data_IF_577368275783
#
_entry.id   IF_577368275783
#
_cell.length_a   1.000
_cell.length_b   1.000
_cell.length_c   1.000
_cell.angle_alpha   90.00
_cell.angle_beta   90.00
_cell.angle_gamma   90.00
#
_symmetry.space_group_name_H-M   'P 1'
#
loop_
_entity.id
_entity.type
_entity.pdbx_description
1 polymer ?
#
# COMPACT_ATOMS: atom_id res chain seq x y z
N UNK A 1 23.00 30.75 -39.80
CA UNK A 1 23.87 31.36 -38.71
C UNK A 1 22.83 32.24 -38.01
N UNK A 2 23.32 32.38 -36.26
CA UNK A 2 24.15 31.84 -35.73
C UNK A 2 23.89 30.83 -34.48
N UNK A 3 24.81 29.73 -33.93
CA UNK A 3 24.77 28.92 -32.66
C UNK A 3 25.18 29.59 -31.52
N UNK A 4 24.64 29.15 -30.13
CA UNK A 4 25.65 29.22 -28.86
C UNK A 4 24.72 28.86 -27.67
N UNK A 5 25.27 27.91 -26.74
CA UNK A 5 25.96 27.08 -26.72
C UNK A 5 25.67 26.68 -25.31
N UNK A 6 25.65 25.26 -24.52
CA UNK A 6 24.86 24.42 -23.62
C UNK A 6 26.23 25.10 -23.00
N UNK A 7 25.71 24.96 -21.39
CA UNK A 7 27.06 25.12 -19.98
C UNK A 7 26.09 24.39 -19.01
N UNK A 8 26.88 23.30 -18.61
CA UNK A 8 26.57 22.55 -17.41
C UNK A 8 27.37 22.83 -16.21
N UNK A 9 26.64 23.16 -15.04
CA UNK A 9 27.72 22.88 -13.92
C UNK A 9 27.34 22.00 -13.00
N UNK A 10 28.68 21.23 -12.61
CA UNK A 10 28.49 20.10 -11.60
C UNK A 10 29.21 21.03 -10.56
N UNK A 11 28.69 20.96 -9.57
CA UNK A 11 28.91 21.21 -8.02
C UNK A 11 29.38 20.23 -7.68
N UNK A 12 30.64 19.66 -6.75
CA UNK A 12 30.99 18.88 -6.18
C UNK A 12 31.06 19.23 -4.67
N UNK A 13 30.48 17.99 -4.05
CA UNK A 13 30.53 17.76 -2.31
C UNK A 13 31.71 18.10 -1.66
N UNK A 14 32.06 18.95 -1.49
CA UNK A 14 33.40 18.74 -0.14
C UNK A 14 32.68 18.73 1.20
N UNK A 15 33.42 17.36 1.80
CA UNK A 15 33.18 16.89 3.05
C UNK A 15 34.01 17.60 4.15
N UNK A 16 32.91 18.19 5.53
CA UNK A 16 33.86 18.79 6.50
C UNK A 16 33.61 17.63 7.65
N UNK A 17 34.58 16.93 7.72
CA UNK A 17 34.77 15.91 9.00
C UNK A 17 35.22 17.14 10.19
N UNK A 18 34.62 17.31 11.42
CA UNK A 18 34.97 17.97 12.61
C UNK A 18 35.40 16.80 13.60
N UNK A 19 36.83 16.31 14.25
CA UNK A 19 37.25 15.75 15.12
C UNK A 19 36.76 16.64 16.23
N UNK A 20 36.28 16.28 17.34
CA UNK A 20 36.49 17.54 18.65
C UNK A 20 37.06 16.14 19.80
N UNK A 21 38.32 16.44 20.32
CA UNK A 21 39.36 15.78 21.23
C UNK A 21 38.41 15.56 22.36
N UNK A 22 38.79 14.52 22.86
CA UNK A 22 39.10 14.20 24.46
C UNK A 22 40.00 15.04 25.21
N UNK A 23 38.95 15.53 26.31
CA UNK A 23 39.89 15.77 27.81
C UNK A 23 39.66 14.91 28.97
N UNK A 24 40.36 13.78 29.13
CA UNK A 24 40.59 12.92 30.39
C UNK A 24 40.46 14.04 31.53
N UNK A 25 39.68 14.34 32.97
CA UNK A 25 40.13 14.84 33.93
C UNK A 25 39.73 13.75 34.78
N UNK A 26 40.61 13.89 36.30
CA UNK A 26 40.05 12.22 37.09
C UNK A 26 39.75 13.10 38.17
N UNK A 27 38.63 12.48 39.06
CA UNK A 27 38.27 12.16 40.51
C UNK A 27 39.29 12.66 41.84
N UNK A 28 38.16 13.29 42.86
CA UNK A 28 37.64 12.80 43.29
C UNK A 28 36.79 13.84 44.81
N UNK A 29 36.44 13.41 46.08
CA UNK A 29 34.62 13.27 46.06
C UNK A 29 34.39 14.20 47.33
N UNK A 30 32.84 14.44 47.04
CA UNK A 30 32.34 15.09 48.14
C UNK A 30 30.65 14.37 48.48
N UNK A 31 30.44 14.20 49.64
CA UNK A 31 29.11 13.37 50.56
C UNK A 31 28.22 14.34 50.74
N UNK A 32 27.08 13.02 50.48
CA UNK A 32 25.90 13.60 50.92
C UNK A 32 24.54 13.38 50.34
N UNK A 33 23.15 12.83 51.16
CA UNK A 33 22.68 11.72 50.75
C UNK A 33 21.69 11.73 49.79
N UNK A 34 21.21 10.73 49.21
CA UNK A 34 20.05 9.99 48.62
C UNK A 34 18.76 11.03 48.49
N UNK A 35 18.77 10.57 46.66
CA UNK A 35 17.19 10.67 46.02
C UNK A 35 18.03 10.08 44.43
N UNK A 36 17.26 8.73 44.39
CA UNK A 36 17.21 8.19 43.42
C UNK A 36 15.88 8.77 42.32
N UNK A 37 16.04 8.57 41.58
CA UNK A 37 14.76 9.03 40.23
C UNK A 37 14.72 7.27 40.03
N UNK A 38 13.47 7.33 40.80
CA UNK A 38 12.63 5.80 40.43
C UNK A 38 12.77 5.46 38.69
N UNK A 39 13.61 5.08 38.16
CA UNK A 39 13.42 4.42 36.63
C UNK A 39 12.10 3.42 36.83
N UNK A 40 11.06 4.46 35.81
CA UNK A 40 9.79 3.58 35.43
C UNK A 40 10.08 2.24 34.71
N UNK A 41 9.80 1.17 35.03
CA UNK A 41 10.13 -0.12 34.55
C UNK A 41 9.32 -0.21 33.24
N UNK A 42 10.06 0.13 32.07
CA UNK A 42 9.43 -0.30 31.15
C UNK A 42 8.27 -1.58 31.10
N UNK A 43 7.34 -1.50 30.85
CA UNK A 43 6.36 -2.54 30.75
C UNK A 43 6.30 -3.43 29.76
N UNK A 44 7.02 -4.98 29.73
CA UNK A 44 6.55 -5.62 28.52
C UNK A 44 5.59 -5.90 27.69
N UNK A 45 5.75 -5.53 26.26
CA UNK A 45 4.63 -5.11 25.61
C UNK A 45 4.07 -7.02 25.20
N UNK A 46 3.01 -7.57 25.78
CA UNK A 46 2.30 -8.83 25.63
C UNK A 46 2.20 -8.43 23.98
N UNK A 47 2.37 -9.58 23.54
CA UNK A 47 2.33 -10.11 21.91
C UNK A 47 0.45 -9.85 21.58
N UNK A 48 -0.39 -9.37 20.56
CA UNK A 48 -1.67 -9.85 20.68
C UNK A 48 -1.82 -11.21 20.45
N UNK A 49 -3.08 -11.70 21.19
CA UNK A 49 -3.54 -13.15 20.95
C UNK A 49 -3.32 -13.36 19.87
N UNK A 50 -2.74 -14.71 19.68
CA UNK A 50 -2.80 -15.85 18.71
C UNK A 50 -3.97 -15.11 17.79
N UNK A 51 -3.75 -15.21 16.34
CA UNK A 51 -4.52 -15.12 15.27
C UNK A 51 -5.34 -16.19 15.41
N UNK A 52 -6.91 -16.17 15.47
CA UNK A 52 -7.94 -17.20 15.63
C UNK A 52 -7.33 -18.12 13.86
N UNK A 53 -7.52 -19.83 14.51
CA UNK A 53 -6.84 -19.98 13.65
C UNK A 53 -7.14 -19.91 12.16
N UNK A 54 -6.09 -19.65 11.59
CA UNK A 54 -6.17 -19.35 10.30
C UNK A 54 -6.78 -20.64 9.43
N UNK A 55 -7.55 -20.63 8.53
CA UNK A 55 -7.56 -21.94 7.67
C UNK A 55 -7.83 -21.87 6.19
N UNK A 56 -6.61 -22.07 5.77
CA UNK A 56 -6.88 -22.13 3.87
C UNK A 56 -8.26 -23.06 3.31
N UNK A 57 -9.08 -22.67 2.42
CA UNK A 57 -9.20 -23.48 1.69
C UNK A 57 -8.84 -23.99 0.68
N UNK A 58 -9.97 -24.87 -0.05
CA UNK A 58 -8.95 -24.95 -1.93
C UNK A 58 -9.18 -24.01 -2.45
N UNK A 59 -8.49 -23.43 -3.59
CA UNK A 59 -8.00 -22.62 -4.45
C UNK A 59 -9.59 -22.76 -5.47
N UNK A 60 -9.86 -21.26 -5.78
CA UNK A 60 -10.27 -21.24 -6.77
C UNK A 60 -9.28 -20.75 -7.51
N UNK A 61 -9.46 -21.70 -9.39
CA UNK A 61 -8.78 -21.24 -10.30
C UNK A 61 -9.31 -21.11 -11.56
N UNK A 62 -8.71 -19.75 -12.23
CA UNK A 62 -9.24 -19.19 -13.59
C UNK A 62 -8.15 -19.18 -13.93
N UNK A 63 -7.76 -19.51 -15.37
CA UNK A 63 -7.02 -18.89 -16.43
C UNK A 63 -5.16 -19.69 -15.68
N UNK A 64 -4.51 -19.06 -15.74
CA UNK A 64 -3.25 -18.83 -14.70
C UNK A 64 -3.52 -18.09 -13.47
N UNK A 65 -4.59 -17.71 -12.98
CA UNK A 65 -4.56 -16.90 -11.60
C UNK A 65 -5.37 -18.26 -10.38
N UNK A 66 -4.54 -19.06 -9.27
CA UNK A 66 -4.94 -19.24 -8.09
C UNK A 66 -5.26 -18.50 -6.89
N UNK A 67 -6.85 -18.59 -6.29
CA UNK A 67 -7.10 -17.77 -5.49
C UNK A 67 -7.28 -18.09 -4.23
N UNK A 68 -7.09 -18.86 -2.57
CA UNK A 68 -7.33 -19.58 -1.80
C UNK A 68 -7.69 -18.75 -1.10
N UNK A 69 -8.98 -18.47 -0.40
CA UNK A 69 -9.91 -17.74 0.35
C UNK A 69 -8.84 -18.50 1.98
N UNK A 70 -9.07 -17.44 2.35
CA UNK A 70 -8.41 -17.55 4.19
C UNK A 70 -9.58 -17.33 5.14
N UNK A 71 -10.29 -18.20 5.65
CA UNK A 71 -11.04 -18.00 6.41
C UNK A 71 -10.79 -17.82 8.53
N UNK A 72 -11.06 -17.72 9.25
CA UNK A 72 -11.36 -17.68 9.99
C UNK A 72 -12.24 -18.04 11.08
N UNK A 73 -12.33 -18.40 12.07
CA UNK A 73 -13.60 -18.46 13.19
C UNK A 73 -14.08 -17.88 14.08
N UNK A 74 -13.13 -16.95 14.10
CA UNK A 74 -13.34 -14.94 15.09
C UNK A 74 -13.17 -14.21 14.17
N UNK A 75 -13.63 -13.29 13.75
CA UNK A 75 -13.18 -11.75 13.57
C UNK A 75 -13.27 -10.75 14.23
N UNK A 76 -12.13 -9.91 14.14
CA UNK A 76 -12.23 -8.84 14.93
C UNK A 76 -13.61 -7.73 14.44
N UNK A 77 -14.21 -6.40 15.69
CA UNK A 77 -14.75 -5.49 15.04
C UNK A 77 -14.11 -4.21 14.55
N UNK A 78 -13.96 -4.71 13.25
CA UNK A 78 -13.12 -3.03 12.61
C UNK A 78 -14.27 -2.45 12.38
N UNK A 79 -15.75 -1.98 12.77
CA UNK A 79 -16.55 -0.94 12.57
C UNK A 79 -16.11 0.68 12.53
N UNK A 80 -14.93 0.42 13.71
CA UNK A 80 -14.52 1.61 14.23
C UNK A 80 -14.05 2.28 12.77
N UNK A 81 -12.89 1.31 12.15
CA UNK A 81 -12.48 2.25 11.22
C UNK A 81 -13.26 2.75 9.84
N UNK A 82 -12.68 3.66 9.16
CA UNK A 82 -12.84 3.85 7.71
C UNK A 82 -12.24 3.54 6.73
N UNK A 83 -12.59 3.54 5.97
CA UNK A 83 -11.69 3.10 4.18
C UNK A 83 -11.62 4.16 3.98
N UNK A 84 -10.34 4.52 2.99
CA UNK A 84 -10.36 5.88 1.84
C UNK A 84 -11.63 5.55 1.14
N UNK A 85 -11.68 4.82 0.54
CA UNK A 85 -12.77 4.65 -0.43
C UNK A 85 -13.97 5.38 0.31
N UNK A 86 -14.97 4.99 1.04
CA UNK A 86 -15.93 5.46 1.89
C UNK A 86 -15.19 7.13 2.39
N UNK A 87 -14.36 6.87 3.12
CA UNK A 87 -13.82 8.52 3.22
C UNK A 87 -14.25 9.71 2.76
N UNK A 88 -13.36 9.27 1.26
CA UNK A 88 -13.76 10.48 0.07
C UNK A 88 -15.08 10.30 -0.53
N UNK A 89 -15.48 9.07 -0.40
CA UNK A 89 -17.07 8.91 -1.25
C UNK A 89 -18.09 10.24 -0.22
N UNK A 90 -18.00 9.80 0.93
CA UNK A 90 -19.17 10.45 1.75
C UNK A 90 -17.96 12.26 2.15
N UNK A 91 -17.20 12.09 1.89
CA UNK A 91 -16.34 13.74 1.27
C UNK A 91 -16.02 14.51 3.14
N UNK A 92 -15.87 13.11 3.97
CA UNK A 92 -15.45 13.31 4.96
C UNK A 92 -14.07 13.52 5.35
N UNK A 93 -13.17 12.77 4.26
CA UNK A 93 -11.75 12.83 3.92
C UNK A 93 -11.30 13.49 2.73
N UNK A 94 -10.46 14.41 2.91
CA UNK A 94 -9.90 14.73 1.62
C UNK A 94 -8.50 14.94 1.21
N UNK A 95 -7.91 14.81 0.54
CA UNK A 95 -6.82 14.38 -0.45
C UNK A 95 -6.66 15.75 -1.39
N UNK A 96 -5.45 15.87 -1.22
CA UNK A 96 -4.93 17.00 -2.07
C UNK A 96 -3.18 17.20 -2.29
N UNK A 97 -3.32 17.89 -3.27
CA UNK A 97 -1.62 18.26 -3.26
C UNK A 97 -0.96 18.95 -2.32
N UNK A 98 -0.25 18.80 -1.62
CA UNK A 98 0.72 19.33 -0.90
C UNK A 98 1.08 20.42 -1.46
N UNK A 99 0.74 21.87 -0.72
CA UNK A 99 1.32 23.37 -1.28
C UNK A 99 0.10 23.81 -2.06
N UNK A 100 -0.77 23.54 -2.29
CA UNK A 100 -2.04 23.78 -3.11
C UNK A 100 -3.17 24.78 -2.33
N UNK A 101 -3.01 24.91 -0.55
CA UNK A 101 -3.69 25.49 0.12
C UNK A 101 -2.68 26.55 1.33
N UNK A 102 -2.84 27.45 1.64
CA UNK A 102 -2.30 28.26 2.44
C UNK A 102 -3.24 27.91 4.20
N UNK A 103 -2.64 27.35 5.44
CA UNK A 103 -3.20 27.90 6.44
C UNK A 103 -3.48 29.28 6.88
N UNK A 104 -4.29 29.58 7.38
CA UNK A 104 -4.53 30.98 7.49
C UNK A 104 -5.44 30.99 8.93
N UNK A 105 -5.00 31.88 9.98
CA UNK A 105 -5.86 31.36 10.99
C UNK A 105 -7.34 32.38 10.78
N UNK A 106 -8.62 31.71 11.34
CA UNK A 106 -9.80 32.14 11.28
C UNK A 106 -9.75 33.62 12.23
N UNK A 107 -11.00 33.95 12.10
CA UNK A 107 -11.31 35.38 13.10
C UNK A 107 -11.42 34.36 14.66
N UNK A 108 -11.83 33.06 14.78
CA UNK A 108 -11.90 32.39 15.72
C UNK A 108 -10.68 31.73 16.24
N UNK A 109 -9.67 31.79 15.53
CA UNK A 109 -8.59 31.63 15.77
C UNK A 109 -8.31 30.12 15.28
N UNK A 110 -9.17 29.66 14.75
CA UNK A 110 -9.25 27.74 13.95
C UNK A 110 -8.44 28.13 13.16
N UNK A 111 -7.54 27.02 12.52
CA UNK A 111 -6.93 27.33 10.97
C UNK A 111 -7.77 26.43 10.17
N UNK A 112 -7.75 27.71 9.29
CA UNK A 112 -8.57 27.82 7.68
C UNK A 112 -7.56 27.61 6.73
N UNK A 113 -7.61 26.74 5.89
CA UNK A 113 -7.47 26.39 4.99
C UNK A 113 -7.48 26.93 3.48
N UNK A 114 -6.68 27.81 2.81
CA UNK A 114 -6.87 28.72 1.68
C UNK A 114 -6.59 27.95 0.31
N UNK A 115 -7.29 27.62 -0.42
CA UNK A 115 -6.62 27.26 -1.59
C UNK A 115 -5.33 28.22 -2.34
N UNK A 116 -4.18 27.93 -2.67
CA UNK A 116 -3.33 28.58 -3.21
C UNK A 116 -3.59 28.19 -4.50
N UNK A 117 -3.45 29.51 -5.64
CA UNK A 117 -3.22 28.97 -7.11
C UNK A 117 -2.22 29.16 -7.57
N UNK A 118 -1.03 28.96 -7.10
CA UNK A 118 0.59 29.47 -7.64
C UNK A 118 1.35 28.44 -7.05
N UNK A 119 1.82 27.52 -7.92
CA UNK A 119 3.21 27.01 -8.17
C UNK A 119 4.04 26.01 -7.18
N UNK A 120 3.91 26.05 -6.34
CA UNK A 120 4.26 25.62 -4.58
C UNK A 120 4.22 24.24 -4.58
N UNK A 121 3.38 23.08 -5.77
CA UNK A 121 3.03 21.85 -5.56
C UNK A 121 4.03 20.98 -5.00
N UNK A 122 4.87 20.46 -3.99
CA UNK A 122 5.52 19.27 -4.13
C UNK A 122 5.34 18.06 -4.80
N UNK A 123 6.30 17.52 -5.62
CA UNK A 123 6.31 16.27 -5.92
C UNK A 123 6.20 15.07 -5.50
N UNK A 124 5.58 14.04 -5.04
CA UNK A 124 5.14 12.79 -4.41
C UNK A 124 4.75 13.56 -3.19
N UNK A 125 4.37 14.34 -3.01
CA UNK A 125 2.90 14.53 -1.09
C UNK A 125 2.11 14.90 -1.55
N UNK A 126 1.29 14.30 -1.30
CA UNK A 126 -0.37 14.65 -0.99
C UNK A 126 -0.17 15.00 0.71
N UNK A 127 -1.09 15.95 0.71
CA UNK A 127 -2.02 16.01 2.32
C UNK A 127 -3.62 15.60 2.31
N UNK A 128 -3.53 14.52 3.62
CA UNK A 128 -4.64 14.02 3.52
C UNK A 128 -5.14 14.79 5.08
N UNK A 129 -6.75 14.88 4.80
CA UNK A 129 -7.25 15.77 5.85
C UNK A 129 -8.54 14.51 6.24
N UNK A 130 -8.64 13.81 7.38
CA UNK A 130 -9.43 13.31 7.55
C UNK A 130 -10.84 14.39 8.98
N UNK A 131 -11.62 14.37 8.57
CA UNK A 131 -12.25 15.27 9.02
C UNK A 131 -13.63 14.12 9.81
N UNK A 132 -13.88 13.25 9.38
CA UNK A 132 -14.48 12.34 10.18
C UNK A 132 -14.32 11.75 11.35
N UNK A 133 -15.52 11.39 12.05
CA UNK A 133 -15.36 10.71 13.75
C UNK A 133 -14.21 9.74 14.24
N UNK A 134 -13.82 8.95 12.38
CA UNK A 134 -13.41 7.40 12.63
C UNK A 134 -11.53 7.29 12.63
N UNK A 135 -10.88 6.67 12.59
CA UNK A 135 -9.43 6.60 12.13
C UNK A 135 -10.06 5.70 10.87
N UNK A 136 -9.38 6.22 9.97
CA UNK A 136 -8.88 6.24 8.32
C UNK A 136 -7.90 4.97 8.40
N UNK A 137 -8.10 4.14 7.87
CA UNK A 137 -7.24 3.27 7.76
C UNK A 137 -6.91 3.61 6.00
N UNK A 138 -5.46 3.68 5.44
CA UNK A 138 -4.67 3.74 4.55
C UNK A 138 -3.99 2.37 3.97
N UNK A 139 -4.15 1.62 2.83
CA UNK A 139 -3.27 0.33 2.48
C UNK A 139 -2.19 0.94 1.33
N UNK A 140 -0.83 0.87 0.98
CA UNK A 140 -0.30 0.77 0.61
C UNK A 140 -1.02 0.52 -0.96
N UNK A 141 -0.66 1.15 -2.00
CA UNK A 141 -0.80 0.96 -3.31
C UNK A 141 -2.64 1.26 -3.41
N UNK A 142 -3.45 1.88 -2.70
CA UNK A 142 -4.13 2.34 -2.96
C UNK A 142 -4.30 3.09 -4.06
N UNK A 143 -4.60 4.15 -4.91
CA UNK A 143 -4.82 4.69 -5.91
C UNK A 143 -6.14 5.91 -5.42
N UNK A 144 -5.41 6.89 -5.36
CA UNK A 144 -6.29 8.26 -5.69
C UNK A 144 -5.80 8.89 -6.99
N UNK A 145 -7.44 9.10 -7.33
CA UNK A 145 -7.40 9.59 -9.17
C UNK A 145 -7.65 11.09 -8.96
N UNK A 146 -7.30 11.52 -10.07
CA UNK A 146 -7.19 12.94 -10.25
C UNK A 146 -6.35 13.92 -9.62
N UNK A 147 -6.07 15.24 -9.31
CA UNK A 147 -4.95 15.97 -9.07
C UNK A 147 -4.26 16.21 -10.07
N UNK A 148 -3.20 16.72 -10.16
CA UNK A 148 -1.96 16.93 -11.36
C UNK A 148 -1.68 15.39 -11.49
N UNK A 149 -1.68 14.02 -10.90
CA UNK A 149 -1.43 13.26 -11.23
C UNK A 149 -1.75 11.97 -10.64
N UNK A 150 -2.31 11.24 -10.98
CA UNK A 150 -2.55 9.98 -10.44
C UNK A 150 -1.58 9.06 -9.55
N UNK A 151 -2.09 8.78 -8.25
CA UNK A 151 -1.11 8.57 -7.15
C UNK A 151 -1.85 7.37 -6.42
N UNK A 152 -0.16 6.52 -6.04
CA UNK A 152 -0.84 5.77 -4.79
C UNK A 152 -0.37 5.72 -3.61
N UNK A 153 -1.12 5.26 -2.80
CA UNK A 153 -0.74 5.38 -1.60
C UNK A 153 0.57 4.18 -0.97
N UNK A 154 1.80 5.15 -0.82
CA UNK A 154 3.29 4.38 -0.47
C UNK A 154 3.15 3.09 0.84
N UNK A 155 2.15 3.24 1.74
CA UNK A 155 2.37 2.79 2.78
C UNK A 155 1.30 2.51 3.81
N UNK A 156 0.80 1.30 4.24
CA UNK A 156 -0.42 1.11 5.41
C UNK A 156 0.02 2.04 6.83
N UNK A 157 -1.38 2.99 6.94
CA UNK A 157 -1.12 3.70 8.01
C UNK A 157 -2.71 3.84 8.45
N UNK A 158 -2.36 4.43 9.55
CA UNK A 158 -4.13 4.56 10.52
C UNK A 158 -3.83 6.44 10.71
N UNK A 159 -4.47 6.95 10.24
CA UNK A 159 -4.92 8.70 9.99
C UNK A 159 -5.70 9.14 11.36
N UNK A 160 -5.30 9.01 12.54
CA UNK A 160 -6.77 9.33 13.47
C UNK A 160 -7.96 10.25 13.04
N UNK A 161 -9.19 10.44 13.52
CA UNK A 161 -10.08 11.06 13.68
C UNK A 161 -9.71 12.62 14.55
N UNK A 162 -9.95 13.64 13.23
CA UNK A 162 -9.45 15.05 13.49
C UNK A 162 -7.95 15.19 13.96
N UNK A 163 -6.91 14.33 13.11
CA UNK A 163 -5.52 14.55 12.82
C UNK A 163 -5.72 15.84 12.53
N UNK A 164 -4.24 16.57 12.51
CA UNK A 164 -4.09 17.65 11.33
C UNK A 164 -3.36 17.47 10.48
N UNK A 165 -3.36 17.57 9.41
CA UNK A 165 -3.27 18.01 7.88
C UNK A 165 -2.24 16.85 7.82
N UNK A 166 -2.04 15.51 7.24
CA UNK A 166 -1.33 14.77 7.39
C UNK A 166 -0.63 14.98 5.79
N UNK A 167 0.96 15.07 5.61
CA UNK A 167 1.37 14.72 4.46
C UNK A 167 1.32 13.27 4.17
N UNK A 168 1.30 12.49 2.73
CA UNK A 168 1.07 11.32 2.22
C UNK A 168 2.45 11.31 1.73
N UNK A 169 3.66 10.37 1.79
CA UNK A 169 4.07 9.57 0.62
C UNK A 169 3.55 8.73 0.04
N UNK A 170 3.75 9.28 -1.32
CA UNK A 170 2.89 8.74 -2.45
C UNK A 170 3.75 8.47 -3.64
N UNK A 171 3.22 7.56 -4.57
CA UNK A 171 4.01 6.77 -5.82
C UNK A 171 3.37 7.84 -7.16
N UNK A 172 3.71 8.69 -8.02
CA UNK A 172 3.02 8.75 -9.22
C UNK A 172 3.03 7.15 -9.90
N UNK A 173 1.91 7.10 -10.51
CA UNK A 173 2.23 5.85 -11.67
C UNK A 173 1.72 6.38 -13.12
N UNK A 174 1.62 7.29 -13.26
CA UNK A 174 1.43 7.79 -14.46
C UNK A 174 2.76 8.50 -14.91
N UNK A 175 3.42 8.63 -16.18
CA UNK A 175 4.89 9.54 -16.25
C UNK A 175 3.94 10.99 -17.28
N UNK A 176 4.82 12.23 -17.01
CA UNK A 176 4.53 13.03 -17.90
C UNK A 176 3.15 13.93 -17.82
N UNK A 177 1.85 13.50 -17.39
CA UNK A 177 0.86 14.72 -16.91
C UNK A 177 1.15 15.49 -16.07
N UNK A 178 1.29 16.65 -15.83
CA UNK A 178 1.34 17.14 -14.97
C UNK A 178 0.12 18.58 -14.84
N UNK A 179 -0.76 18.72 -15.18
CA UNK A 179 -2.08 19.17 -15.11
C UNK A 179 -3.35 18.53 -15.18
N UNK A 180 -4.05 19.26 -13.99
CA UNK A 180 -5.40 18.82 -13.51
C UNK A 180 -5.89 19.60 -12.24
N UNK A 181 -6.72 19.48 -11.18
CA UNK A 181 -7.20 19.65 -10.21
C UNK A 181 -6.27 19.62 -9.07
N UNK A 182 -6.53 20.53 -7.77
CA UNK A 182 -5.48 19.92 -6.79
C UNK A 182 -6.50 18.97 -5.79
N UNK A 183 -6.94 18.40 -6.46
CA UNK A 183 -8.28 17.43 -5.41
C UNK A 183 -8.15 16.06 -6.00
N UNK A 184 -8.46 15.18 -5.12
CA UNK A 184 -8.20 13.51 -5.58
C UNK A 184 -9.96 12.60 -5.19
N UNK A 185 -9.87 11.95 -5.80
CA UNK A 185 -11.07 11.04 -5.86
C UNK A 185 -10.70 9.64 -5.10
N UNK A 186 -11.73 9.10 -4.44
CA UNK A 186 -11.42 7.86 -4.52
C UNK A 186 -11.24 7.23 -5.78
N UNK A 187 -10.39 6.29 -6.33
CA UNK A 187 -10.20 5.22 -7.33
C UNK A 187 -10.90 3.87 -6.79
N UNK A 188 -11.77 3.16 -7.12
CA UNK A 188 -12.33 1.70 -6.87
C UNK A 188 -11.02 0.84 -6.86
N UNK A 189 -9.55 1.09 -6.97
CA UNK A 189 -8.75 0.53 -7.33
C UNK A 189 -7.87 0.77 -6.21
N UNK A 190 -6.77 -0.73 -6.32
CA UNK A 190 -5.55 -0.68 -5.60
C UNK A 190 -4.62 -1.44 -6.98
N UNK A 191 -3.06 -0.71 -6.80
CA UNK A 191 -2.42 -1.23 -7.79
C UNK A 191 -2.14 -3.02 -8.06
N UNK A 192 -1.63 -3.36 -9.12
CA UNK A 192 -1.18 -4.61 -9.14
C UNK A 192 -0.28 -4.96 -8.49
N UNK A 193 -0.17 -6.17 -7.85
CA UNK A 193 1.00 -6.91 -7.08
C UNK A 193 2.66 -6.22 -7.65
N UNK A 194 2.77 -6.37 -8.35
CA UNK A 194 4.21 -6.05 -9.00
C UNK A 194 4.09 -4.46 -8.74
N UNK A 195 3.88 -3.66 -8.89
CA UNK A 195 3.47 -2.01 -8.97
C UNK A 195 3.37 -1.93 -7.49
N UNK A 196 2.25 -2.75 -6.16
CA UNK A 196 2.22 -2.64 -5.32
C UNK A 196 3.79 -2.96 -4.02
N UNK A 197 4.36 -3.97 -4.73
CA UNK A 197 5.75 -4.13 -4.43
C UNK A 197 6.67 -3.24 -4.62
N UNK A 198 6.96 -2.29 -5.53
CA UNK A 198 7.74 -1.79 -5.76
C UNK A 198 7.57 -0.23 -4.90
N UNK A 199 6.30 -0.04 -4.65
CA UNK A 199 5.92 0.95 -4.17
C UNK A 199 6.57 0.80 -2.62
N UNK A 200 5.42 -0.28 -1.97
CA UNK A 200 5.35 -0.72 -0.52
C UNK A 200 6.68 -1.01 0.50
N UNK A 201 6.97 -1.78 -0.73
CA UNK A 201 8.75 -2.34 -0.83
C UNK A 201 10.34 -1.82 -0.47
N UNK A 202 10.16 -1.64 -2.24
CA UNK A 202 11.59 -0.49 -2.57
C UNK A 202 11.51 0.37 -2.17
N UNK A 203 10.26 1.45 -2.29
CA UNK A 203 10.05 2.84 -2.70
C UNK A 203 10.67 3.61 -3.21
N UNK A 204 10.90 3.12 -4.24
CA UNK A 204 11.39 3.34 -5.80
C UNK A 204 10.89 3.93 -6.34
N UNK A 205 10.68 5.39 -6.55
CA UNK A 205 9.66 5.88 -8.32
C UNK A 205 9.96 5.75 -9.18
N UNK A 206 11.34 5.60 -9.61
CA UNK A 206 11.33 4.95 -11.00
C UNK A 206 11.19 3.17 -11.40
N UNK A 207 11.12 2.67 -10.70
CA UNK A 207 10.99 1.28 -10.59
C UNK A 207 9.42 1.22 -10.28
N UNK A 208 8.52 1.77 -9.94
CA UNK A 208 7.18 2.06 -9.57
C UNK A 208 6.63 2.22 -11.17
N UNK A 209 7.40 3.27 -11.94
CA UNK A 209 7.10 3.72 -13.22
C UNK A 209 7.31 2.29 -14.32
N UNK A 210 8.31 1.04 -13.93
CA UNK A 210 8.97 0.66 -14.78
C UNK A 210 7.76 -0.55 -14.54
N UNK A 211 7.34 -1.28 -13.54
CA UNK A 211 6.52 -1.97 -13.06
C UNK A 211 4.70 -1.57 -13.69
N UNK A 212 4.89 -0.52 -13.29
CA UNK A 212 3.35 -0.03 -14.04
C UNK A 212 3.48 -0.38 -15.54
N UNK A 213 4.62 0.06 -16.54
CA UNK A 213 4.97 -0.24 -17.93
C UNK A 213 5.00 -1.32 -18.25
N UNK A 214 5.39 -3.10 -17.38
CA UNK A 214 5.49 -3.46 -17.45
C UNK A 214 4.04 -4.77 -17.40
N UNK A 215 3.62 -4.05 -16.31
CA UNK A 215 2.32 -4.77 -15.62
C UNK A 215 2.36 -5.91 -15.01
N UNK A 216 3.52 -6.47 -14.84
CA UNK A 216 4.40 -7.46 -13.97
C UNK A 216 6.14 -7.38 -14.20
N UNK A 217 6.24 -7.79 -12.89
CA UNK A 217 7.85 -7.91 -12.12
C UNK A 217 8.09 -9.10 -12.46
N UNK A 218 7.25 -10.18 -12.41
CA UNK A 218 7.22 -11.87 -12.56
C UNK A 218 8.48 -12.04 -13.93
N UNK A 219 9.39 -12.87 -13.53
CA UNK A 219 9.81 -13.11 -14.65
C UNK A 219 9.27 -14.42 -15.46
N UNK A 220 9.07 -14.56 -17.11
CA UNK A 220 8.45 -15.32 -17.64
C UNK A 220 10.01 -16.34 -17.85
N UNK A 221 9.55 -17.82 -17.97
CA UNK A 221 10.57 -18.56 -18.52
C UNK A 221 10.68 -17.99 -20.37
N UNK A 222 11.66 -18.52 -21.05
CA UNK A 222 12.18 -17.81 -22.18
C UNK A 222 11.11 -18.42 -23.10
N UNK A 223 10.50 -19.87 -22.72
CA UNK A 223 9.37 -20.63 -23.53
C UNK A 223 8.07 -20.39 -23.13
N UNK A 224 7.53 -19.36 -22.49
CA UNK A 224 6.70 -19.53 -22.04
C UNK A 224 5.74 -18.69 -23.29
N UNK A 225 4.08 -19.11 -22.73
CA UNK A 225 3.04 -18.99 -23.85
C UNK A 225 3.39 -16.93 -23.60
N UNK A 226 2.74 -15.98 -24.43
CA UNK A 226 2.54 -14.79 -24.20
C UNK A 226 1.64 -14.74 -23.31
N UNK A 227 1.80 -13.07 -22.87
CA UNK A 227 0.62 -12.50 -21.84
C UNK A 227 -0.79 -11.96 -22.89
N UNK A 228 -1.87 -11.89 -21.93
CA UNK A 228 -2.91 -12.03 -22.85
C UNK A 228 -3.02 -10.28 -23.02
N UNK A 229 -3.08 -9.54 -22.37
CA UNK A 229 -2.17 -8.13 -22.31
C UNK A 229 -0.66 -8.10 -22.26
N UNK A 230 -0.17 -7.34 -23.55
CA UNK A 230 1.31 -6.91 -23.82
C UNK A 230 1.70 -5.92 -22.61
N UNK A 231 2.84 -5.56 -22.87
CA UNK A 231 3.44 -4.54 -21.99
C UNK A 231 2.96 -2.63 -23.26
N UNK A 232 2.88 -3.19 -24.46
CA UNK A 232 2.51 -2.14 -24.91
C UNK A 232 1.03 -1.57 -25.28
N UNK A 233 0.64 -2.51 -24.73
CA UNK A 233 -1.17 -2.24 -25.05
C UNK A 233 -1.49 -1.38 -23.26
N UNK A 234 -0.52 -1.96 -22.52
CA UNK A 234 -0.75 -1.21 -20.62
C UNK A 234 -0.50 0.10 -20.65
N UNK A 235 0.77 0.43 -21.78
CA UNK A 235 1.06 1.32 -22.05
C UNK A 235 0.58 2.30 -23.04
N UNK A 236 0.00 1.89 -23.77
CA UNK A 236 -1.39 2.81 -24.94
C UNK A 236 -2.32 2.92 -23.98
N UNK A 237 -2.87 2.13 -22.92
CA UNK A 237 -3.94 2.21 -22.16
C UNK A 237 -3.67 4.04 -21.15
N UNK A 238 -2.25 3.95 -20.81
CA UNK A 238 -1.99 4.97 -20.02
C UNK A 238 -1.65 6.21 -20.73
N UNK A 239 -1.00 5.85 -22.13
CA UNK A 239 -0.12 7.15 -22.54
C UNK A 239 -1.23 7.75 -23.18
N UNK A 240 -2.46 6.84 -23.62
CA UNK A 240 -3.15 7.15 -24.20
C UNK A 240 -4.49 8.53 -24.04
N UNK A 241 -4.15 8.89 -22.40
CA UNK A 241 -5.14 9.76 -22.39
C UNK A 241 -4.24 10.73 -21.30
N UNK A 242 -4.74 12.40 -21.93
CA UNK A 242 -4.09 13.77 -20.90
C UNK A 242 -5.58 13.97 -20.09
N UNK A 243 -5.85 12.85 -19.74
CA UNK A 243 -7.53 13.59 -18.82
C UNK A 243 -7.09 13.00 -17.13
N UNK A 244 -7.93 13.38 -16.27
CA UNK A 244 -8.07 12.87 -15.06
C UNK A 244 -8.20 11.99 -15.16
N UNK A 245 -7.42 10.54 -14.32
CA UNK A 245 -7.61 9.18 -14.33
C UNK A 245 -6.88 8.18 -15.29
N UNK A 246 -5.66 8.78 -16.13
CA UNK A 246 -5.04 8.17 -16.58
C UNK A 246 -4.99 6.63 -16.31
N UNK A 247 -4.53 5.79 -15.23
CA UNK A 247 -4.01 4.93 -14.38
C UNK A 247 -5.45 3.90 -14.73
N UNK A 248 -6.11 4.29 -14.27
CA UNK A 248 -7.35 3.81 -13.74
C UNK A 248 -8.18 3.22 -15.11
N UNK A 249 -7.85 3.83 -16.48
CA UNK A 249 -7.89 2.96 -17.62
C UNK A 249 -7.45 1.67 -17.77
N UNK A 250 -6.09 1.12 -17.25
CA UNK A 250 -6.03 -0.19 -17.68
C UNK A 250 -6.93 -0.81 -17.15
N UNK A 251 -7.71 -0.48 -15.88
CA UNK A 251 -8.71 -1.42 -15.46
C UNK A 251 -10.06 -1.82 -15.88
N UNK A 252 -9.98 -0.90 -17.27
CA UNK A 252 -11.23 -1.16 -18.22
C UNK A 252 -10.86 -1.73 -19.22
N UNK A 253 -11.84 -2.53 -19.78
CA UNK A 253 -11.60 -3.52 -20.70
C UNK A 253 -11.68 -2.90 -21.93
N UNK A 254 -12.14 -2.04 -22.55
CA UNK A 254 -12.10 -1.01 -23.88
C UNK A 254 -10.07 -0.60 -23.91
N UNK A 255 -10.16 0.11 -22.78
CA UNK A 255 -8.69 0.41 -23.15
C UNK A 255 -7.41 -1.11 -23.47
N UNK A 256 -7.39 -1.93 -22.63
CA UNK A 256 -6.26 -2.91 -23.11
C UNK A 256 -6.65 -3.86 -24.02
N UNK A 257 -8.26 -4.16 -24.80
CA UNK A 257 -8.63 -4.75 -25.58
C UNK A 257 -9.00 -6.29 -24.74
N UNK A 258 -8.89 -6.48 -23.84
CA UNK A 258 -9.03 -7.60 -22.89
C UNK A 258 -10.64 -7.59 -22.12
N UNK A 259 -11.43 -8.22 -21.94
CA UNK A 259 -12.68 -8.13 -20.75
C UNK A 259 -11.96 -8.71 -19.65
N UNK A 260 -11.45 -7.23 -18.99
CA UNK A 260 -11.12 -7.77 -17.27
C UNK A 260 -12.26 -7.96 -17.01
N UNK A 261 -13.59 -7.27 -16.95
CA UNK A 261 -14.44 -7.41 -16.02
C UNK A 261 -15.00 -9.08 -16.25
N UNK A 262 -15.08 -9.53 -17.39
CA UNK A 262 -15.08 -11.16 -17.28
C UNK A 262 -14.28 -11.78 -16.80
N UNK A 263 -13.44 -11.64 -16.88
CA UNK A 263 -12.41 -12.62 -16.18
C UNK A 263 -12.48 -12.14 -14.42
N UNK A 264 -12.46 -11.00 -13.95
CA UNK A 264 -13.24 -10.95 -12.63
C UNK A 264 -14.51 -11.28 -12.19
N UNK A 265 -15.41 -11.51 -13.09
CA UNK A 265 -16.91 -11.63 -12.59
C UNK A 265 -16.88 -13.67 -12.72
N UNK A 266 -15.89 -13.95 -13.23
CA UNK A 266 -15.58 -15.54 -13.29
C UNK A 266 -15.01 -16.21 -12.16
N UNK A 267 -13.93 -15.17 -11.57
CA UNK A 267 -13.43 -15.71 -10.63
C UNK A 267 -14.48 -15.27 -9.00
N UNK A 268 -14.88 -14.33 -9.07
CA UNK A 268 -15.60 -13.55 -8.29
C UNK A 268 -17.45 -14.66 -8.07
N UNK A 269 -17.58 -15.11 -8.87
CA UNK A 269 -18.74 -16.41 -9.09
C UNK A 269 -17.97 -17.62 -8.52
N UNK A 270 -16.52 -17.75 -8.71
CA UNK A 270 -16.05 -19.12 -8.13
C UNK A 270 -16.33 -19.07 -7.01
N UNK A 271 -15.49 -17.90 -6.59
CA UNK A 271 -14.80 -17.65 -4.94
C UNK A 271 -16.53 -17.31 -4.46
N UNK A 272 -17.35 -17.24 -4.45
CA UNK A 272 -18.66 -16.79 -3.77
C UNK A 272 -19.68 -18.43 -3.67
N UNK A 273 -19.04 -19.10 -4.72
CA UNK A 273 -19.30 -20.95 -4.73
C UNK A 273 -18.91 -21.28 -3.77
N UNK A 274 -17.21 -21.29 -3.60
CA UNK A 274 -16.88 -21.98 -2.79
C UNK A 274 -16.13 -21.16 -1.48
N UNK A 275 -16.98 -20.19 -0.95
CA UNK A 275 -17.09 -19.82 -0.45
C UNK A 275 -18.47 -19.72 0.70
N UNK A 276 -19.32 -20.55 -0.27
CA UNK A 276 -21.05 -20.76 0.70
C UNK A 276 -21.13 -21.68 0.84
N UNK A 277 -21.87 -21.47 2.10
CA UNK A 277 -21.92 -22.35 3.23
C UNK A 277 -21.34 -22.93 4.26
N UNK A 278 -20.04 -21.59 4.54
CA UNK A 278 -18.94 -21.69 5.48
C UNK A 278 -19.81 -21.26 6.77
N UNK A 279 -20.32 -22.39 8.25
CA UNK A 279 -20.49 -22.28 8.94
C UNK A 279 -19.51 -21.77 10.16
N UNK A 280 -20.04 -20.67 10.96
CA UNK A 280 -18.83 -20.26 12.37
C UNK A 280 -17.47 -19.78 11.88
N UNK A 281 -17.53 -19.36 10.66
CA UNK A 281 -16.17 -18.93 9.99
C UNK A 281 -16.62 -17.84 9.03
N UNK A 282 -15.74 -17.41 8.50
CA UNK A 282 -16.06 -15.94 7.43
C UNK A 282 -14.55 -15.57 7.08
N UNK A 283 -14.87 -15.47 5.84
CA UNK A 283 -12.91 -15.12 4.93
C UNK A 283 -12.30 -14.13 5.62
N UNK A 284 -11.57 -13.71 5.32
CA UNK A 284 -10.56 -13.09 5.97
C UNK A 284 -9.63 -12.28 5.30
N UNK A 285 -9.69 -13.02 3.99
CA UNK A 285 -8.42 -12.71 3.06
C UNK A 285 -7.98 -13.66 1.83
N UNK A 286 -7.08 -13.86 1.39
CA UNK A 286 -6.80 -14.73 0.63
C UNK A 286 -5.18 -14.64 0.16
N UNK A 287 -4.93 -15.71 -0.39
CA UNK A 287 -3.63 -16.44 -0.92
C UNK A 287 -3.83 -15.99 -2.30
N UNK A 288 -3.13 -15.95 -3.19
CA UNK A 288 -2.93 -15.59 -4.58
C UNK A 288 -1.71 -16.06 -5.14
N UNK A 289 -1.90 -16.97 -6.48
CA UNK A 289 -0.87 -17.89 -7.08
C UNK A 289 -1.17 -17.52 -8.47
N UNK A 290 -0.21 -16.90 -9.22
CA UNK A 290 0.02 -17.14 -10.44
C UNK A 290 1.07 -18.59 -11.60
N UNK A 291 -0.02 -19.47 -11.84
CA UNK A 291 0.33 -20.65 -12.26
C UNK A 291 0.70 -21.48 -10.80
N UNK A 292 2.05 -21.70 -11.00
CA UNK A 292 2.93 -22.93 -9.83
C UNK A 292 3.28 -21.74 -9.20
N UNK A 293 3.21 -20.37 -9.42
CA UNK A 293 4.05 -19.65 -7.72
C UNK A 293 3.03 -19.05 -6.92
N UNK A 294 2.73 -19.07 -5.56
CA UNK A 294 2.42 -18.24 -4.95
C UNK A 294 3.05 -17.41 -4.45
N UNK A 295 2.74 -15.98 -4.69
CA UNK A 295 2.86 -14.48 -5.10
C UNK A 295 2.77 -13.65 -4.19
N UNK A 296 1.31 -13.49 -3.91
CA UNK A 296 0.66 -12.98 -2.45
C UNK A 296 0.03 -13.16 -1.57
N UNK A 297 -0.32 -12.44 -0.89
CA UNK A 297 -1.65 -12.49 0.38
C UNK A 297 -2.15 -11.38 0.72
N UNK A 298 -3.17 -10.98 1.10
CA UNK A 298 -3.93 -9.85 2.00
C UNK A 298 -4.90 -10.41 2.65
N UNK A 299 -4.53 -10.12 4.29
CA UNK A 299 -5.41 -10.55 5.40
C UNK A 299 -5.80 -9.89 5.97
N UNK A 300 -7.15 -9.56 6.31
CA UNK A 300 -7.60 -8.61 7.26
C UNK A 300 -8.32 -8.50 8.44
N UNK A 301 -8.36 -7.80 9.23
CA UNK A 301 -8.55 -8.47 10.91
C UNK A 301 -9.88 -8.48 10.84
N UNK A 302 -10.96 -8.83 9.98
CA UNK A 302 -12.72 -9.21 9.90
C UNK A 302 -12.81 -9.38 8.28
N UNK A 303 -13.67 -10.30 8.22
CA UNK A 303 -14.54 -10.80 6.89
C UNK A 303 -15.22 -8.96 6.51
N UNK A 304 -15.55 -8.08 7.50
CA UNK A 304 -16.49 -6.94 6.43
C UNK A 304 -15.21 -6.12 6.43
N UNK A 305 -14.09 -6.20 7.14
CA UNK A 305 -13.00 -5.34 6.25
C UNK A 305 -12.70 -6.16 4.81
N UNK A 306 -12.42 -7.14 5.02
CA UNK A 306 -12.06 -8.08 3.83
C UNK A 306 -12.89 -7.53 2.43
N UNK A 307 -14.27 -7.37 2.52
CA UNK A 307 -15.09 -7.36 1.85
C UNK A 307 -15.06 -5.68 1.09
N UNK A 308 -15.08 -5.43 1.87
CA UNK A 308 -14.40 -3.53 1.60
C UNK A 308 -13.20 -3.02 0.49
N UNK A 309 -12.73 -4.32 0.52
CA UNK A 309 -11.18 -4.36 -0.35
C UNK A 309 -11.65 -5.39 -1.18
N UNK A 310 -12.37 -6.05 -1.19
CA UNK A 310 -11.94 -7.32 -2.51
C UNK A 310 -12.21 -6.84 -3.71
N UNK A 311 -12.82 -6.18 -3.82
CA UNK A 311 -13.82 -5.86 -5.29
C UNK A 311 -12.05 -4.94 -6.13
N UNK A 312 -11.74 -4.24 -4.94
CA UNK A 312 -10.66 -3.84 -5.53
C UNK A 312 -9.20 -4.81 -6.20
N UNK A 313 -9.06 -5.67 -4.34
CA UNK A 313 -8.07 -6.56 -4.63
C UNK A 313 -8.19 -7.43 -5.86
N UNK A 314 -9.35 -7.65 -6.02
CA UNK A 314 -9.82 -8.59 -7.12
C UNK A 314 -9.18 -8.23 -8.47
N UNK A 315 -9.89 -7.08 -8.70
CA UNK A 315 -9.49 -6.81 -9.83
C UNK A 315 -8.19 -6.00 -10.34
N UNK A 316 -7.45 -5.69 -9.48
CA UNK A 316 -5.87 -5.55 -9.20
C UNK A 316 -5.06 -7.22 -9.64
N UNK A 317 -5.21 -8.24 -8.86
CA UNK A 317 -4.74 -9.02 -9.22
C UNK A 317 -5.28 -9.93 -11.24
N UNK A 318 -6.25 -9.63 -11.45
CA UNK A 318 -6.72 -9.79 -12.47
C UNK A 318 -5.79 -9.17 -13.60
N UNK A 319 -5.52 -7.98 -13.54
CA UNK A 319 -4.44 -7.34 -13.88
C UNK A 319 -3.22 -7.78 -14.13
N UNK A 320 -2.84 -8.33 -13.12
CA UNK A 320 -1.25 -8.98 -13.02
C UNK A 320 -1.38 -10.09 -13.38
N UNK A 321 -2.33 -10.87 -13.25
CA UNK A 321 -2.56 -12.69 -14.29
C UNK A 321 -2.56 -12.41 -15.68
N UNK A 322 -3.09 -11.26 -16.14
CA UNK A 322 -3.59 -10.67 -17.39
C UNK A 322 -2.02 -10.61 -18.55
N UNK A 323 -1.32 -9.68 -17.43
CA UNK A 323 0.15 -9.57 -17.26
C UNK A 323 1.13 -10.43 -17.67
N UNK A 324 0.97 -11.51 -16.90
CA UNK A 324 1.76 -13.07 -16.93
C UNK A 324 1.82 -13.83 -18.24
N UNK A 325 2.46 -14.87 -18.74
CA UNK A 325 2.07 -15.74 -18.93
C UNK A 325 1.00 -17.03 -18.59
N UNK A 326 0.04 -17.46 -19.39
CA UNK A 326 -0.68 -18.31 -19.05
C UNK A 326 -0.17 -19.22 -18.79
N UNK A 327 0.34 -20.07 -18.06
CA UNK A 327 0.70 -21.02 -17.24
C UNK A 327 -0.24 -22.13 -16.49
N UNK A 328 -0.26 -23.64 -17.22
CA UNK A 328 -1.45 -24.15 -16.78
C UNK A 328 -0.88 -25.02 -15.25
N UNK A 329 0.38 -24.94 -14.85
CA UNK A 329 0.73 -25.34 -12.97
C UNK A 329 -0.22 -24.48 -12.26
N UNK A 330 -0.80 -25.14 -11.38
CA UNK A 330 -1.16 -24.76 -10.15
C UNK A 330 -0.85 -24.63 -9.23
N UNK A 331 -0.65 -23.61 -7.96
CA UNK A 331 0.32 -23.82 -6.71
C UNK A 331 -0.86 -24.75 -6.12
N UNK A 332 -0.18 -25.84 -4.71
CA UNK A 332 -0.37 -26.56 -4.00
C UNK A 332 -1.17 -25.47 -2.80
N UNK A 333 -1.74 -26.68 -1.80
CA UNK A 333 -2.65 -25.78 -1.03
C UNK A 333 -1.20 -25.73 0.16
N UNK A 334 -0.43 -26.72 0.19
CA UNK A 334 0.81 -26.95 0.69
C UNK A 334 1.98 -25.62 0.56
N UNK A 335 1.96 -25.31 -0.29
CA UNK A 335 2.71 -23.93 -1.66
C UNK A 335 2.16 -22.83 -0.40
N UNK A 336 0.66 -22.93 -0.46
CA UNK A 336 0.45 -21.51 -0.06
C UNK A 336 -0.12 -21.45 1.05
N UNK A 337 -0.47 -22.78 2.46
CA UNK A 337 0.08 -22.57 3.56
C UNK A 337 1.50 -22.90 4.45
N UNK A 338 2.85 -22.86 3.53
CA UNK A 338 3.86 -22.49 3.38
C UNK A 338 4.45 -20.90 3.04
N UNK A 339 3.42 -20.41 2.24
CA UNK A 339 3.77 -19.17 2.16
C UNK A 339 3.11 -18.22 3.10
N UNK A 340 1.65 -18.63 3.80
CA UNK A 340 1.64 -17.66 5.07
C UNK A 340 2.03 -18.07 6.32
N UNK A 341 3.31 -19.00 6.80
CA UNK A 341 4.14 -18.93 7.75
C UNK A 341 4.85 -17.56 8.46
N UNK A 342 4.70 -17.52 9.58
CA UNK A 342 5.10 -16.28 10.14
C UNK A 342 6.91 -16.25 9.78
N UNK A 343 7.14 -15.34 9.38
CA UNK A 343 8.74 -14.69 8.47
C UNK A 343 9.13 -14.42 10.20
N UNK A 344 10.84 -15.00 10.41
CA UNK A 344 11.80 -15.07 11.18
C UNK A 344 12.75 -14.15 10.30
N UNK A 345 12.54 -13.43 9.53
CA UNK A 345 14.22 -12.51 9.15
C UNK A 345 14.10 -11.04 9.54
N UNK A 346 14.57 -9.94 9.26
CA UNK A 346 14.80 -8.67 9.44
C UNK A 346 14.07 -7.74 9.53
N UNK A 347 13.71 -7.48 10.54
CA UNK A 347 12.21 -6.89 11.17
C UNK A 347 12.97 -5.28 11.08
N UNK A 348 12.10 -4.06 10.22
CA UNK A 348 12.00 -3.16 10.83
C UNK A 348 10.13 -2.61 10.87
N UNK A 349 9.99 -1.49 12.05
CA UNK A 349 9.49 -1.27 13.16
C UNK A 349 9.16 0.08 12.78
N UNK A 350 8.19 0.50 12.59
CA UNK A 350 7.48 2.01 12.74
C UNK A 350 6.55 1.98 13.67
N UNK A 351 6.31 3.42 14.60
CA UNK A 351 5.27 3.25 15.42
C UNK A 351 4.63 4.90 15.71
N UNK A 352 3.09 5.02 15.43
CA UNK A 352 2.91 6.07 15.96
C UNK A 352 2.38 6.32 17.12
N UNK A 353 3.23 6.47 18.10
CA UNK A 353 2.43 6.12 19.48
C UNK A 353 0.91 6.70 19.22
N UNK A 354 -0.03 5.30 20.39
CA UNK A 354 -0.98 5.61 20.87
C UNK A 354 -1.78 5.50 19.48
N UNK A 355 -1.53 5.05 17.79
CA UNK A 355 -2.19 4.78 16.90
C UNK A 355 -2.54 3.75 16.35
N UNK A 356 -1.22 3.69 15.51
CA UNK A 356 -0.81 2.18 14.57
C UNK A 356 0.64 1.91 15.29
N UNK A 357 1.18 0.63 14.99
CA UNK A 357 2.06 0.09 14.35
C UNK A 357 2.59 -0.49 13.18
N UNK A 358 3.74 0.08 12.38
CA UNK A 358 3.50 -0.67 11.13
C UNK A 358 4.94 -1.38 10.79
N UNK A 359 4.80 -2.74 10.61
CA UNK A 359 5.91 -3.94 10.95
C UNK A 359 6.00 -4.34 9.24
N UNK A 360 7.71 -4.68 9.06
CA UNK A 360 8.03 -5.21 7.62
C UNK A 360 9.24 -6.33 8.27
N UNK A 361 8.81 -7.37 7.63
CA UNK A 361 9.95 -8.49 8.50
C UNK A 361 10.18 -8.92 7.03
N UNK A 362 11.52 -8.80 6.26
CA UNK A 362 12.12 -9.47 5.42
C UNK A 362 12.98 -10.85 5.48
N UNK A 363 12.71 -11.79 4.76
CA UNK A 363 13.37 -13.24 4.84
C UNK A 363 13.21 -13.56 3.35
N UNK A 364 14.57 -13.89 3.11
CA UNK A 364 15.19 -14.05 1.63
C UNK A 364 14.28 -13.07 0.76
N UNK A 365 13.68 -13.98 -0.35
CA UNK A 365 12.69 -13.77 -0.84
C UNK A 365 10.91 -13.53 -0.67
N UNK A 366 10.63 -12.82 0.67
CA UNK A 366 9.85 -12.85 0.83
C UNK A 366 9.47 -11.72 2.01
N UNK A 367 8.95 -10.55 1.68
CA UNK A 367 8.40 -9.26 2.76
C UNK A 367 7.06 -9.91 3.40
N UNK A 368 7.16 -9.51 4.66
CA UNK A 368 5.69 -9.32 5.24
C UNK A 368 5.34 -8.29 5.67
N UNK A 369 4.62 -7.46 5.15
CA UNK A 369 3.95 -6.13 6.45
C UNK A 369 3.09 -6.10 7.19
N UNK A 370 2.82 -5.97 8.44
CA UNK A 370 1.84 -5.87 9.12
C UNK A 370 1.29 -4.40 9.55
N UNK A 371 0.05 -4.02 9.48
CA UNK A 371 -0.39 -2.96 10.24
C UNK A 371 -1.14 -3.22 11.02
N UNK A 372 -0.85 -2.80 12.69
CA UNK A 372 -1.16 -3.20 14.19
C UNK A 372 -1.87 -1.65 14.42
N UNK A 373 -3.43 -1.72 14.40
CA UNK A 373 -4.01 -0.43 15.41
C UNK A 373 -3.85 -0.94 17.25
N UNK A 374 -3.40 0.48 17.55
CA UNK A 374 -3.30 0.58 18.82
C UNK A 374 -4.53 0.83 19.68
N UNK A 375 -5.60 1.36 19.13
CA UNK A 375 -6.88 2.09 19.27
C UNK A 375 -8.16 2.19 18.35
N UNK A 376 -9.00 1.98 18.81
CA UNK A 376 -9.59 1.71 20.16
C UNK A 376 -9.69 0.69 20.43
N UNK A 377 -8.91 -1.00 20.41
CA UNK A 377 -8.54 -1.85 20.81
C UNK A 377 -7.59 -2.65 19.80
N UNK A 378 -6.37 -2.76 20.52
CA UNK A 378 -5.34 -3.54 19.48
C UNK A 378 -5.57 -5.03 18.92
N UNK A 379 -5.34 -4.93 17.44
CA UNK A 379 -5.67 -5.60 16.67
C UNK A 379 -4.59 -5.67 15.44
N UNK A 380 -4.26 -6.43 14.70
CA UNK A 380 -3.79 -6.30 13.39
C UNK A 380 -4.84 -6.41 12.03
N UNK A 381 -4.92 -4.89 11.24
CA UNK A 381 -5.74 -4.81 11.06
C UNK A 381 -5.43 -5.46 9.28
N UNK A 382 -4.17 -5.23 9.02
CA UNK A 382 -3.90 -6.23 7.77
C UNK A 382 -2.43 -6.44 7.49
N UNK A 383 -2.50 -7.85 6.96
CA UNK A 383 -1.34 -8.52 7.09
C UNK A 383 -1.05 -9.13 5.53
N UNK A 384 -0.23 -8.15 4.79
CA UNK A 384 0.54 -8.87 4.02
C UNK A 384 1.54 -9.83 3.64
N UNK A 385 1.64 -10.55 2.87
CA UNK A 385 2.80 -11.47 2.53
C UNK A 385 3.17 -11.81 1.20
N UNK A 386 4.18 -11.03 0.43
CA UNK A 386 4.50 -11.42 -0.58
C UNK A 386 5.86 -11.42 -1.38
N UNK A 387 6.09 -12.06 -2.46
CA UNK A 387 7.48 -12.28 -3.40
C UNK A 387 7.75 -11.18 -3.60
N UNK A 388 9.29 -10.75 -3.01
CA UNK A 388 10.32 -10.07 -3.68
C UNK A 388 11.32 -10.58 -4.78
N UNK A 389 11.21 -9.65 -6.09
CA UNK A 389 11.61 -9.76 -7.43
C UNK A 389 13.34 -9.02 -6.61
N UNK A 390 13.45 -8.16 -5.71
CA UNK A 390 14.94 -7.98 -6.07
C UNK A 390 15.66 -8.27 -4.81
#
# INVERSE_FOLDING_TARGET
MERSIFAAVIGGFLGVVTLGSLAFVSSAPDSGPNSQPSAIPASPSTPPRPEGELRLLDPVTYENISVFPVVASYGQDTSAFLTLEAGLASGDVVVRERGSEEMVRGRDGRPVYIPQTTTGASVNQLVLVNRSKRPLLLLAGELVSGGKQDRIIGKDRIVPAGAPPLPLDVFCVEHGRWTGSSQFAAALTIVHPSVRERAAVDQAQTEVWDAVRSGTTAQAPAAAPAPKISADRLQYAIAGNARTEAYEKIYQSSAVGVSIDDFVAEIQRRFASATSGLKGERVVGVVVAYGGEVAWSDIFASGDLFDHYWHKLLRSYAVEALARPTIRTVASRDNASEFLRRLNGRETLETEPGVYRWREITEGHLAQIELDALQPKPMTLHRLILHRTS
#
